data_IF_717304622128
#
_entry.id   IF_717304622128
#
_cell.length_a   1.000
_cell.length_b   1.000
_cell.length_c   1.000
_cell.angle_alpha   90.00
_cell.angle_beta   90.00
_cell.angle_gamma   90.00
#
_symmetry.space_group_name_H-M   'P 1'
#
loop_
_entity.id
_entity.type
_entity.pdbx_description
1 polymer ?
#
# COMPACT_ATOMS: atom_id res chain seq x y z
N UNK A 1 -67.98 -4.59 -3.32
CA UNK A 1 -66.88 -4.51 -3.60
C UNK A 1 -66.11 -4.07 -2.81
N UNK A 2 -65.02 -4.36 -2.12
CA UNK A 2 -64.14 -5.00 -1.02
C UNK A 2 -62.98 -3.92 -1.10
N UNK A 3 -62.73 -2.75 -0.80
CA UNK A 3 -61.63 -2.55 -1.19
C UNK A 3 -60.28 -3.25 0.20
N UNK A 4 -59.05 -4.08 -0.46
CA UNK A 4 -58.12 -4.32 -0.23
C UNK A 4 -56.71 -3.64 -0.81
N UNK A 5 -56.36 -2.49 0.22
CA UNK A 5 -55.07 -2.02 0.56
C UNK A 5 -54.01 -2.83 1.23
N UNK A 6 -52.87 -3.29 0.65
CA UNK A 6 -51.62 -3.82 1.72
C UNK A 6 -50.59 -4.00 0.51
N UNK A 7 -50.05 -2.12 0.69
CA UNK A 7 -48.61 -2.14 -0.24
C UNK A 7 -47.69 -3.10 0.95
N UNK A 8 -46.40 -4.17 0.69
CA UNK A 8 -45.83 -4.45 0.87
C UNK A 8 -44.19 -4.31 0.18
N UNK A 9 -43.51 -3.73 0.18
CA UNK A 9 -42.29 -3.56 -0.38
C UNK A 9 -41.29 -4.44 -0.20
N UNK A 10 -40.77 -5.16 -0.82
CA UNK A 10 -39.24 -5.71 -0.78
C UNK A 10 -38.64 -4.86 -1.12
N UNK A 11 -38.04 -3.88 -0.06
CA UNK A 11 -36.37 -3.29 -0.03
C UNK A 11 -35.53 -4.45 -0.15
N UNK A 12 -34.23 -3.74 -0.51
CA UNK A 12 -33.35 -4.20 -0.54
C UNK A 12 -32.66 -5.60 -0.94
N UNK A 13 -32.11 -5.37 -1.73
CA UNK A 13 -30.44 -5.90 -2.01
C UNK A 13 -29.59 -5.45 -3.18
N UNK A 14 -28.82 -4.30 -3.46
CA UNK A 14 -28.00 -3.78 -4.17
C UNK A 14 -26.58 -2.96 -3.18
N UNK A 15 -26.60 -4.03 -2.01
CA UNK A 15 -25.37 -3.38 -1.40
C UNK A 15 -24.00 -3.70 -2.69
N UNK A 16 -23.91 -2.77 -3.62
CA UNK A 16 -22.98 -2.67 -4.14
C UNK A 16 -22.09 -1.96 -3.94
N UNK A 17 -20.72 -2.96 -3.16
CA UNK A 17 -19.57 -2.57 -3.12
C UNK A 17 -19.07 -1.26 -3.08
N UNK A 18 -18.90 -0.82 -1.94
CA UNK A 18 -18.40 0.50 -1.20
C UNK A 18 -16.48 -0.21 -0.33
N UNK A 19 -16.55 -1.15 -0.58
CA UNK A 19 -14.88 -1.56 -0.48
C UNK A 19 -13.89 -1.30 -1.13
N UNK A 20 -13.53 -0.30 -2.25
CA UNK A 20 -12.56 -0.27 -3.02
C UNK A 20 -12.01 0.72 -2.33
N UNK A 21 -12.09 1.41 -1.56
CA UNK A 21 -10.83 2.29 -1.31
C UNK A 21 -9.87 2.07 -0.04
N UNK A 22 -10.49 1.17 0.84
CA UNK A 22 -9.60 0.74 2.32
C UNK A 22 -8.85 -0.47 1.44
N UNK A 23 -8.92 -0.87 0.69
CA UNK A 23 -7.89 -2.25 0.09
C UNK A 23 -6.79 -1.46 -0.77
N UNK A 24 -6.83 -0.14 -0.79
CA UNK A 24 -5.69 0.19 -1.78
C UNK A 24 -5.15 1.68 -0.94
N UNK A 25 -6.24 1.83 0.47
CA UNK A 25 -5.03 2.06 1.57
C UNK A 25 -4.35 1.54 2.15
N UNK A 26 -4.56 0.05 1.97
CA UNK A 26 -4.24 -0.95 2.77
C UNK A 26 -2.47 -1.88 2.26
N UNK A 27 -2.98 -1.44 0.80
CA UNK A 27 -1.48 -1.94 0.32
C UNK A 27 -0.73 -1.13 -0.02
N UNK A 28 -1.19 -0.30 0.06
CA UNK A 28 -0.16 1.32 -0.01
C UNK A 28 0.51 1.44 0.93
N UNK A 29 -0.33 0.97 2.32
CA UNK A 29 0.37 1.25 3.86
C UNK A 29 1.68 0.04 3.86
N UNK A 30 1.52 -1.22 3.44
CA UNK A 30 2.20 -2.33 3.46
C UNK A 30 3.01 -2.19 2.51
N UNK A 31 3.15 -1.49 1.29
CA UNK A 31 4.61 -1.31 0.21
C UNK A 31 5.68 -0.31 1.00
N UNK A 32 4.50 0.64 1.63
CA UNK A 32 5.04 2.18 2.46
C UNK A 32 6.18 1.00 3.51
N UNK A 33 5.98 0.38 3.99
CA UNK A 33 6.72 -0.04 5.56
C UNK A 33 7.76 -1.29 5.04
N UNK A 34 6.90 -1.72 3.30
CA UNK A 34 8.56 -2.59 2.95
C UNK A 34 9.56 -1.78 2.44
N UNK A 35 9.75 -0.86 1.67
CA UNK A 35 10.05 0.10 1.61
C UNK A 35 11.10 0.68 2.40
N UNK A 36 10.64 0.96 3.19
CA UNK A 36 11.21 1.95 4.36
C UNK A 36 12.05 0.58 5.56
N UNK A 37 11.54 -0.55 5.55
CA UNK A 37 12.40 -1.91 6.08
C UNK A 37 13.71 -2.13 4.72
N UNK A 38 13.43 -2.05 3.52
CA UNK A 38 14.70 -2.07 2.67
C UNK A 38 15.52 -1.42 2.38
N UNK A 39 15.22 -0.07 2.94
CA UNK A 39 16.02 1.05 3.01
C UNK A 39 17.01 1.23 4.10
N UNK A 40 16.22 0.79 5.06
CA UNK A 40 16.66 0.54 6.12
C UNK A 40 18.17 -0.36 6.94
N UNK A 41 17.77 -1.69 5.94
CA UNK A 41 18.55 -2.66 5.52
C UNK A 41 20.01 -2.07 4.86
N UNK A 42 19.81 -1.54 3.61
CA UNK A 42 20.86 -1.16 2.79
C UNK A 42 21.42 -0.68 3.51
N UNK A 43 21.25 0.63 4.45
CA UNK A 43 22.18 1.49 5.25
C UNK A 43 22.79 0.80 6.41
N UNK A 44 21.69 -0.05 6.61
CA UNK A 44 22.79 -1.12 8.06
C UNK A 44 24.08 -2.35 7.41
N UNK A 45 23.65 -2.28 6.05
CA UNK A 45 24.96 -3.02 5.14
C UNK A 45 25.92 -2.23 5.46
N UNK A 46 25.68 -1.18 5.03
CA UNK A 46 27.10 0.33 4.28
C UNK A 46 27.43 -0.20 3.35
N UNK A 47 27.31 -1.01 2.28
CA UNK A 47 27.39 -1.50 0.94
C UNK A 47 27.36 -0.16 -0.17
N UNK A 48 26.22 0.32 0.26
CA UNK A 48 25.88 1.83 -0.54
C UNK A 48 25.29 3.25 -0.06
N UNK A 49 26.50 3.14 1.13
CA UNK A 49 26.37 4.23 1.69
C UNK A 49 27.16 5.75 0.43
N UNK A 50 26.04 6.63 0.28
CA UNK A 50 26.68 8.01 -0.14
C UNK A 50 27.24 9.00 0.61
N UNK A 51 28.31 10.12 0.27
CA UNK A 51 29.57 10.75 0.65
C UNK A 51 29.02 10.79 2.02
N UNK A 52 27.54 11.64 2.38
CA UNK A 52 27.02 11.97 3.67
C UNK A 52 27.04 10.95 4.82
N UNK A 53 26.78 9.75 4.30
CA UNK A 53 27.22 8.89 4.88
C UNK A 53 28.41 8.36 5.13
N UNK A 54 29.08 8.69 4.54
CA UNK A 54 31.17 8.04 4.67
C UNK A 54 31.83 7.02 3.54
N UNK A 55 30.49 6.74 2.99
CA UNK A 55 30.70 5.75 1.54
C UNK A 55 31.22 6.62 0.71
N UNK A 56 30.99 5.57 -0.61
CA UNK A 56 31.48 6.34 -2.19
C UNK A 56 31.15 6.11 -3.22
N UNK A 57 29.65 5.30 -2.96
CA UNK A 57 28.61 4.92 -3.62
C UNK A 57 27.84 6.02 -4.32
N UNK A 58 27.31 6.25 -5.55
CA UNK A 58 26.51 7.33 -6.31
C UNK A 58 25.14 7.29 -5.40
N UNK A 59 24.47 8.34 -5.56
CA UNK A 59 22.92 8.21 -5.62
C UNK A 59 21.77 7.07 -6.19
N UNK A 60 22.46 7.41 -7.47
CA UNK A 60 21.79 5.29 -8.21
C UNK A 60 22.00 4.62 -7.55
N UNK A 61 23.28 3.94 -7.61
CA UNK A 61 23.61 2.70 -6.81
C UNK A 61 22.80 2.72 -5.51
N UNK A 62 22.71 3.75 -5.28
CA UNK A 62 22.23 3.28 -3.46
C UNK A 62 20.71 2.90 -3.85
N UNK A 63 19.81 3.64 -4.64
CA UNK A 63 18.15 3.29 -5.30
C UNK A 63 18.62 2.69 -5.79
N UNK A 64 19.09 2.09 -6.36
CA UNK A 64 19.34 0.70 -7.10
C UNK A 64 19.30 -0.73 -6.01
N UNK A 65 20.38 -0.27 -5.05
CA UNK A 65 20.49 -1.09 -3.58
C UNK A 65 19.04 -1.48 -3.00
N UNK A 66 18.34 -0.19 -3.05
CA UNK A 66 16.94 0.09 -2.24
C UNK A 66 16.23 -1.36 -3.10
N UNK A 67 16.04 -0.92 -4.55
CA UNK A 67 15.56 -1.91 -5.31
C UNK A 67 15.86 -3.66 -5.25
N UNK A 68 16.47 -3.64 -4.90
CA UNK A 68 17.20 -4.95 -5.09
C UNK A 68 16.75 -5.61 -3.80
N UNK A 69 16.46 -4.34 -2.66
CA UNK A 69 16.34 -5.42 -1.70
C UNK A 69 14.90 -5.17 -1.16
N UNK A 70 14.01 -4.83 -1.99
CA UNK A 70 12.69 -4.84 -1.78
C UNK A 70 11.71 -6.17 -2.20
N UNK A 71 11.18 -7.05 -1.58
CA UNK A 71 10.96 -7.79 -1.44
C UNK A 71 8.96 -7.67 -1.75
#
# INVERSE_FOLDING_TARGET
MHADSLSLGDKESKQSTEHHDDTLNEELSDYADHLETAQKRVIYEGKYHTKDLRGSTTTKEATNGVESALQ
#
